data_IF_962107563543
#
_entry.id   IF_962107563543
#
_cell.length_a   1.000
_cell.length_b   1.000
_cell.length_c   1.000
_cell.angle_alpha   90.00
_cell.angle_beta   90.00
_cell.angle_gamma   90.00
#
_symmetry.space_group_name_H-M   'P 1'
#
loop_
_entity.id
_entity.type
_entity.pdbx_description
1 polymer ?
#
# COMPACT_ATOMS: atom_id res chain seq x y z
N UNK A 1 -17.06 -18.42 1.42
CA UNK A 1 -15.68 -18.03 1.64
C UNK A 1 -16.72 -16.27 1.21
N UNK A 2 -16.23 -14.96 2.17
CA UNK A 2 -16.71 -13.57 2.26
C UNK A 2 -16.83 -13.42 0.78
N UNK A 3 -17.79 -12.71 0.03
CA UNK A 3 -17.27 -11.91 -1.10
C UNK A 3 -16.37 -10.92 -0.96
N UNK A 4 -16.05 -10.61 -1.94
CA UNK A 4 -14.91 -9.59 -2.07
C UNK A 4 -15.35 -8.37 -2.64
N UNK A 5 -15.32 -7.21 -2.42
CA UNK A 5 -16.08 -5.55 -2.18
C UNK A 5 -14.77 -5.04 -3.35
N UNK A 6 -15.74 -4.61 -3.97
CA UNK A 6 -15.04 -4.19 -5.49
C UNK A 6 -15.89 -2.50 -5.40
N UNK A 7 -14.73 -1.26 -5.72
CA UNK A 7 -15.70 -0.22 -6.10
C UNK A 7 -15.42 0.13 -7.42
N UNK A 8 -16.25 0.83 -8.15
CA UNK A 8 -15.75 1.15 -9.73
C UNK A 8 -16.37 2.50 -10.01
N UNK A 9 -15.21 3.26 -10.33
CA UNK A 9 -15.48 4.72 -10.32
C UNK A 9 -15.46 5.20 -11.70
N UNK A 10 -16.88 5.46 -12.86
CA UNK A 10 -16.56 5.80 -13.65
C UNK A 10 -17.67 7.00 -14.46
N UNK A 11 -17.71 7.85 -15.24
CA UNK A 11 -18.20 8.54 -15.33
C UNK A 11 -19.52 8.34 -16.32
N UNK A 12 -19.09 7.43 -17.27
CA UNK A 12 -20.05 6.37 -18.11
C UNK A 12 -20.79 5.24 -17.56
N UNK A 13 -22.12 5.34 -17.38
CA UNK A 13 -22.77 4.40 -16.85
C UNK A 13 -23.06 2.99 -17.82
N UNK A 14 -22.51 3.16 -18.87
CA UNK A 14 -22.90 1.99 -19.61
C UNK A 14 -21.40 1.37 -19.24
N UNK A 15 -20.41 1.67 -18.80
CA UNK A 15 -18.83 1.28 -18.33
C UNK A 15 -19.36 0.31 -17.20
N UNK A 16 -19.92 1.23 -16.14
CA UNK A 16 -20.20 0.56 -14.42
C UNK A 16 -21.35 -0.23 -14.71
N UNK A 17 -22.10 -0.42 -15.61
CA UNK A 17 -23.46 -0.99 -15.70
C UNK A 17 -22.44 -3.23 -16.64
N UNK A 18 -21.86 -2.53 -17.52
CA UNK A 18 -20.97 -3.56 -18.00
C UNK A 18 -19.66 -4.27 -17.06
N UNK A 19 -18.84 -3.70 -16.51
CA UNK A 19 -17.72 -4.12 -15.41
C UNK A 19 -18.72 -4.60 -14.42
N UNK A 20 -19.59 -4.02 -13.96
CA UNK A 20 -20.53 -4.68 -12.55
C UNK A 20 -21.16 -5.54 -13.15
N UNK A 21 -21.47 -6.14 -14.16
CA UNK A 21 -22.53 -7.28 -14.61
C UNK A 21 -21.35 -8.27 -14.56
N UNK A 22 -20.20 -8.16 -15.39
CA UNK A 22 -18.69 -8.87 -15.28
C UNK A 22 -18.61 -9.49 -13.98
N UNK A 23 -18.44 -8.70 -13.10
CA UNK A 23 -17.75 -8.68 -12.00
C UNK A 23 -18.67 -9.52 -10.80
N UNK A 24 -20.07 -9.15 -10.79
CA UNK A 24 -21.20 -9.61 -10.21
C UNK A 24 -21.39 -11.11 -10.50
N UNK A 25 -20.92 -11.65 -11.75
CA UNK A 25 -20.81 -12.97 -12.66
C UNK A 25 -19.93 -13.71 -12.02
N UNK A 26 -18.83 -13.26 -11.43
CA UNK A 26 -17.67 -13.60 -10.45
C UNK A 26 -17.76 -13.81 -8.97
N UNK A 27 -18.74 -13.72 -8.54
CA UNK A 27 -18.97 -13.39 -7.16
C UNK A 27 -17.92 -12.36 -6.48
N UNK A 28 -18.17 -10.91 -7.42
CA UNK A 28 -17.61 -10.15 -6.25
C UNK A 28 -18.89 -9.22 -5.96
N UNK A 29 -18.61 -8.65 -4.78
CA UNK A 29 -19.73 -7.41 -3.97
C UNK A 29 -19.64 -6.06 -5.03
N UNK A 30 -20.44 -5.87 -5.89
CA UNK A 30 -19.86 -4.42 -6.61
C UNK A 30 -20.80 -3.05 -6.35
N UNK A 31 -19.85 -1.87 -5.89
CA UNK A 31 -20.40 -0.74 -5.85
C UNK A 31 -19.61 0.36 -6.81
N UNK A 32 -21.37 0.89 -6.94
CA UNK A 32 -20.35 1.58 -8.69
C UNK A 32 -20.79 3.34 -8.42
N UNK A 33 -19.41 4.17 -8.64
CA UNK A 33 -20.31 5.81 -8.51
C UNK A 33 -19.64 6.42 -9.97
N UNK A 34 -20.60 7.13 -10.18
CA UNK A 34 -20.46 8.21 -11.40
C UNK A 34 -19.79 9.25 -11.04
N UNK A 35 -19.56 9.73 -9.65
CA UNK A 35 -18.89 10.70 -9.15
C UNK A 35 -18.17 9.95 -8.47
N UNK A 36 -16.83 10.90 -9.31
CA UNK A 36 -15.17 10.16 -9.08
C UNK A 36 -15.22 10.94 -7.13
N UNK A 37 -16.09 12.30 -6.98
CA UNK A 37 -15.84 12.25 -5.37
C UNK A 37 -16.60 11.54 -4.47
N UNK A 38 -17.83 11.32 -4.89
CA UNK A 38 -18.66 10.49 -3.96
C UNK A 38 -17.67 9.15 -3.74
N UNK A 39 -17.38 8.40 -5.33
CA UNK A 39 -16.61 7.13 -4.66
C UNK A 39 -15.16 7.36 -4.31
N UNK A 40 -14.41 8.65 -4.39
CA UNK A 40 -13.24 8.39 -3.74
C UNK A 40 -13.94 8.63 -1.61
N UNK A 41 -14.96 9.46 -1.73
CA UNK A 41 -15.48 9.20 0.01
C UNK A 41 -15.84 8.17 0.65
N UNK A 42 -16.59 7.19 -0.67
CA UNK A 42 -16.85 5.94 0.00
C UNK A 42 -15.92 5.06 0.16
N UNK A 43 -14.62 4.89 -1.10
CA UNK A 43 -13.41 4.41 -1.25
C UNK A 43 -12.67 4.50 0.24
N UNK A 44 -12.22 6.05 0.40
CA UNK A 44 -12.34 6.14 1.68
C UNK A 44 -12.66 5.57 3.65
N UNK A 45 -14.04 5.37 3.47
CA UNK A 45 -14.77 5.16 4.55
C UNK A 45 -15.12 3.91 4.87
N UNK A 46 -15.29 3.27 3.58
CA UNK A 46 -15.68 2.03 3.70
C UNK A 46 -14.33 0.77 3.02
N UNK A 47 -14.65 -0.07 3.51
CA UNK A 47 -13.62 -1.61 3.31
C UNK A 47 -14.12 -2.39 2.04
N UNK A 48 -13.19 -2.08 1.15
CA UNK A 48 -12.86 -2.47 -0.18
C UNK A 48 -11.42 -2.95 -0.16
N UNK A 49 -11.79 -4.30 -0.84
CA UNK A 49 -10.78 -4.99 -1.49
C UNK A 49 -9.79 -4.91 -2.60
N UNK A 50 -10.70 -3.88 -3.38
CA UNK A 50 -9.96 -3.46 -4.79
C UNK A 50 -10.94 -2.13 -5.05
N UNK A 51 -9.80 -1.16 -5.90
CA UNK A 51 -10.57 -0.11 -6.45
C UNK A 51 -10.15 -0.24 -7.68
N UNK A 52 -11.28 0.17 -9.17
CA UNK A 52 -11.09 0.64 -9.89
C UNK A 52 -11.59 1.73 -10.68
N UNK A 53 -10.87 2.76 -11.37
CA UNK A 53 -11.68 4.17 -11.31
C UNK A 53 -10.92 4.38 -12.93
N UNK A 54 -11.52 5.38 -13.78
CA UNK A 54 -11.16 5.93 -15.00
C UNK A 54 -10.29 7.10 -14.36
N UNK A 55 -9.61 7.17 -15.51
CA UNK A 55 -8.98 8.33 -15.47
C UNK A 55 -9.34 9.76 -15.67
N UNK A 56 -10.39 10.06 -16.81
CA UNK A 56 -10.96 11.21 -17.41
C UNK A 56 -12.11 11.33 -16.94
N UNK A 57 -12.67 12.15 -15.46
CA UNK A 57 -13.70 12.17 -15.28
C UNK A 57 -13.89 13.51 -14.72
N UNK A 58 -15.04 14.19 -15.06
CA UNK A 58 -15.28 15.82 -14.91
C UNK A 58 -15.32 16.54 -13.58
N UNK A 59 -15.46 15.73 -12.53
CA UNK A 59 -15.02 16.25 -10.77
C UNK A 59 -13.55 16.21 -10.60
N UNK A 60 -13.18 15.25 -10.38
CA UNK A 60 -11.67 14.47 -10.21
C UNK A 60 -11.36 13.54 -10.68
N UNK A 61 -10.00 13.74 -11.18
CA UNK A 61 -9.89 12.75 -12.37
C UNK A 61 -8.64 11.71 -11.32
N UNK A 62 -9.14 10.47 -12.19
CA UNK A 62 -8.54 8.64 -11.60
C UNK A 62 -7.01 9.06 -10.97
N UNK A 63 -6.20 9.84 -11.57
CA UNK A 63 -5.29 10.15 -10.90
C UNK A 63 -5.21 10.65 -9.51
N UNK A 64 -6.13 11.74 -9.44
CA UNK A 64 -6.11 12.20 -8.13
C UNK A 64 -6.55 11.51 -7.13
N UNK A 65 -7.70 10.22 -7.90
CA UNK A 65 -8.34 9.62 -7.07
C UNK A 65 -7.39 8.52 -6.18
N UNK A 66 -6.90 8.17 -7.68
CA UNK A 66 -5.00 6.89 -6.97
C UNK A 66 -4.30 8.02 -6.03
N UNK A 67 -4.03 8.79 -6.27
CA UNK A 67 -2.89 9.50 -5.47
C UNK A 67 -3.61 9.51 -3.70
N UNK A 68 -4.87 9.93 -3.59
CA UNK A 68 -5.44 10.60 -2.97
C UNK A 68 -6.24 8.87 -2.07
N UNK A 69 -6.31 8.11 -2.34
CA UNK A 69 -6.57 6.64 -1.73
C UNK A 69 -5.19 6.04 -1.14
N UNK A 70 -3.69 6.53 -2.15
CA UNK A 70 -2.61 5.58 -1.75
C UNK A 70 -1.96 6.25 -0.76
N UNK A 71 -2.47 7.87 -0.35
CA UNK A 71 -2.09 8.00 1.06
C UNK A 71 -2.42 7.89 2.35
N UNK A 72 -4.02 7.27 1.89
CA UNK A 72 -5.04 6.83 3.30
C UNK A 72 -4.98 5.68 3.33
N UNK A 73 -5.21 4.71 2.31
CA UNK A 73 -5.17 3.28 2.23
C UNK A 73 -3.81 2.63 1.10
N UNK A 74 -2.59 2.50 1.64
CA UNK A 74 -1.53 2.54 0.52
C UNK A 74 -1.66 0.99 -0.19
N UNK A 75 -1.68 -0.01 0.79
CA UNK A 75 -2.36 -1.58 0.51
C UNK A 75 -3.52 -1.46 -0.09
N UNK A 76 -4.54 -0.54 -0.49
CA UNK A 76 -6.01 -0.92 -1.04
C UNK A 76 -5.34 -1.22 -2.51
N UNK A 77 -5.26 -2.09 -3.23
CA UNK A 77 -5.19 -2.20 -5.19
C UNK A 77 -5.86 -1.33 -5.85
N UNK A 78 -5.34 -0.43 -6.81
CA UNK A 78 -6.27 0.91 -7.29
C UNK A 78 -6.08 -0.10 -8.63
N UNK A 79 -6.87 -0.42 -9.71
CA UNK A 79 -6.49 -0.58 -11.04
C UNK A 79 -7.19 0.60 -11.95
N UNK A 80 -6.59 1.38 -12.91
CA UNK A 80 -6.79 2.27 -13.83
C UNK A 80 -7.80 1.53 -15.44
N UNK A 81 -8.84 1.72 -15.45
CA UNK A 81 -9.61 1.77 -16.71
C UNK A 81 -9.81 2.86 -17.60
N UNK A 82 -9.10 2.63 -18.45
CA UNK A 82 -8.71 3.93 -19.25
C UNK A 82 -9.15 4.09 -21.12
N UNK A 83 -10.05 4.77 -21.67
CA UNK A 83 -9.78 4.50 -23.22
C UNK A 83 -8.83 5.58 -23.48
N UNK A 84 -7.56 6.22 -22.80
CA UNK A 84 -6.67 7.01 -22.65
C UNK A 84 -5.20 6.61 -22.83
N UNK A 85 -5.02 4.97 -22.86
CA UNK A 85 -3.52 4.80 -22.37
C UNK A 85 -2.56 5.16 -23.18
N UNK A 86 -1.97 6.16 -22.62
CA UNK A 86 -0.59 6.78 -23.19
C UNK A 86 0.59 6.11 -22.45
N UNK A 87 1.64 5.79 -23.05
CA UNK A 87 3.07 5.71 -22.55
C UNK A 87 3.41 6.55 -21.07
N UNK A 88 3.14 7.86 -21.22
CA UNK A 88 3.20 8.99 -19.96
C UNK A 88 2.23 8.74 -19.06
N UNK A 89 0.97 8.59 -19.06
CA UNK A 89 -0.14 7.82 -18.04
C UNK A 89 0.39 6.66 -17.22
N UNK A 90 0.62 6.14 -18.41
CA UNK A 90 1.17 4.54 -17.26
C UNK A 90 2.21 4.77 -16.48
N UNK A 91 3.26 5.58 -17.31
CA UNK A 91 4.20 5.95 -16.43
C UNK A 91 3.81 6.71 -14.95
N UNK A 92 2.82 7.64 -15.06
CA UNK A 92 2.75 8.45 -14.05
C UNK A 92 1.34 7.65 -13.03
N UNK A 93 0.59 6.86 -14.04
CA UNK A 93 -0.16 5.82 -12.90
C UNK A 93 0.62 4.90 -12.06
N UNK A 94 1.61 4.58 -12.77
CA UNK A 94 2.38 3.54 -11.70
C UNK A 94 3.32 4.04 -11.08
N UNK A 95 4.07 5.31 -11.28
CA UNK A 95 4.71 5.97 -9.89
C UNK A 95 3.51 6.32 -8.85
N UNK A 96 2.04 6.52 -9.12
CA UNK A 96 1.12 6.93 -8.38
C UNK A 96 1.01 5.78 -6.96
N UNK A 97 1.51 4.25 -7.73
CA UNK A 97 1.01 3.31 -7.24
C UNK A 97 -0.08 2.62 -7.78
N UNK A 98 -0.46 2.79 -8.92
CA UNK A 98 -1.65 1.95 -9.85
C UNK A 98 -0.82 0.52 -9.68
N UNK A 99 -1.62 -0.53 -9.13
CA UNK A 99 -1.51 -1.75 -9.43
C UNK A 99 -1.67 -2.12 -11.12
N UNK A 100 -2.67 -2.17 -11.64
CA UNK A 100 -2.85 -2.14 -13.43
C UNK A 100 -3.59 -0.98 -13.59
N UNK A 101 -2.91 -1.14 -15.11
CA UNK A 101 -4.23 -0.25 -16.00
C UNK A 101 -4.63 -1.40 -17.31
N UNK A 102 -6.04 -1.45 -17.30
CA UNK A 102 -6.79 -1.83 -18.29
C UNK A 102 -7.20 -0.79 -19.26
N UNK A 103 -6.93 -0.99 -20.98
CA UNK A 103 -7.71 -0.19 -21.83
C UNK A 103 -8.80 -0.37 -22.20
N UNK A 104 -9.67 0.62 -22.31
CA UNK A 104 -10.87 0.55 -23.27
C UNK A 104 -10.99 0.62 -24.68
N UNK A 105 -11.78 0.20 -25.40
CA UNK A 105 -12.53 -1.28 -24.89
C UNK A 105 -11.55 -2.41 -24.60
N UNK A 106 -12.31 -3.13 -23.40
CA UNK A 106 -11.50 -4.48 -23.01
C UNK A 106 -12.48 -5.70 -22.69
N UNK A 107 -12.02 -7.11 -23.49
CA UNK A 107 -12.80 -8.19 -22.74
C UNK A 107 -13.47 -8.72 -21.70
N UNK A 108 -14.10 -9.35 -21.00
CA UNK A 108 -14.15 -9.67 -19.69
C UNK A 108 -12.87 -10.58 -18.98
N UNK A 109 -12.01 -11.19 -20.02
CA UNK A 109 -11.03 -11.56 -19.31
C UNK A 109 -10.08 -10.99 -19.11
N UNK A 110 -9.78 -10.01 -19.42
CA UNK A 110 -8.86 -8.96 -19.43
C UNK A 110 -9.15 -8.04 -18.07
N UNK A 111 -10.02 -7.68 -17.73
CA UNK A 111 -10.19 -7.31 -16.60
C UNK A 111 -10.42 -7.77 -15.54
N UNK A 112 -10.79 -9.21 -15.59
CA UNK A 112 -10.74 -10.14 -14.60
C UNK A 112 -8.95 -10.30 -14.06
N UNK A 113 -8.34 -10.77 -15.01
CA UNK A 113 -6.47 -11.08 -15.19
C UNK A 113 -5.87 -9.58 -14.37
N UNK A 114 -6.45 -8.66 -14.79
CA UNK A 114 -6.12 -7.35 -13.93
C UNK A 114 -6.27 -7.03 -12.34
N UNK A 115 -7.60 -7.42 -12.63
CA UNK A 115 -8.02 -7.60 -10.89
C UNK A 115 -7.25 -8.90 -10.04
N UNK A 116 -6.76 -9.98 -10.70
CA UNK A 116 -6.74 -10.99 -9.73
C UNK A 116 -5.30 -10.58 -9.85
N UNK A 117 -4.24 -10.08 -10.83
CA UNK A 117 -2.76 -9.98 -10.33
C UNK A 117 -2.53 -8.79 -9.45
N UNK A 118 -3.92 -7.87 -9.76
CA UNK A 118 -3.40 -6.17 -8.57
C UNK A 118 -4.06 -7.12 -6.97
N UNK A 119 -4.76 -7.93 -7.06
CA UNK A 119 -5.47 -8.70 -5.67
C UNK A 119 -4.02 -9.63 -4.83
N UNK A 120 -3.40 -10.35 -5.98
CA UNK A 120 -2.09 -11.19 -5.70
C UNK A 120 -1.35 -9.82 -5.26
N UNK A 121 -0.77 -9.02 -5.84
CA UNK A 121 0.45 -8.45 -5.50
C UNK A 121 -0.13 -7.42 -4.41
N UNK A 122 -1.28 -7.46 -4.11
CA UNK A 122 -1.15 -6.34 -3.14
C UNK A 122 -1.22 -7.58 -1.50
N UNK A 123 -1.62 -8.95 -1.23
CA UNK A 123 -1.33 -9.84 -0.64
C UNK A 123 0.35 -10.11 -0.05
N UNK A 124 0.86 -10.01 -1.47
CA UNK A 124 2.31 -10.43 -1.16
C UNK A 124 2.43 -8.99 -0.48
N UNK A 125 2.62 -7.69 -0.59
CA UNK A 125 3.22 -6.72 -0.22
C UNK A 125 2.71 -6.69 1.14
N UNK A 126 1.69 -6.90 1.65
CA UNK A 126 0.72 -6.98 2.82
C UNK A 126 1.48 -8.46 3.52
N UNK A 127 2.06 -9.48 2.88
CA UNK A 127 2.43 -10.54 3.78
C UNK A 127 4.35 -9.70 3.83
N UNK A 128 4.58 -9.44 3.16
CA UNK A 128 6.07 -8.43 3.08
C UNK A 128 6.19 -7.77 4.60
N UNK A 129 4.98 -6.73 4.62
CA UNK A 129 5.43 -5.54 5.23
C UNK A 129 4.67 -6.42 6.87
N UNK A 130 4.25 -7.25 7.08
CA UNK A 130 4.06 -8.17 8.36
C UNK A 130 5.53 -8.83 8.71
N UNK A 131 5.89 -9.67 7.96
CA UNK A 131 7.53 -9.80 7.74
C UNK A 131 8.42 -8.73 8.40
N UNK A 132 8.16 -7.57 8.11
CA UNK A 132 9.52 -6.73 8.25
C UNK A 132 9.00 -5.83 9.67
N UNK A 133 7.63 -5.69 9.33
CA UNK A 133 7.23 -5.30 10.98
C UNK A 133 7.35 -6.36 12.21
N UNK A 134 7.63 -7.76 12.08
CA UNK A 134 7.69 -8.72 12.91
C UNK A 134 9.37 -8.43 13.37
N UNK A 135 10.38 -8.44 12.00
CA UNK A 135 11.84 -8.49 12.11
C UNK A 135 11.99 -7.02 12.94
N UNK A 136 11.44 -5.91 12.72
CA UNK A 136 12.07 -4.95 13.28
C UNK A 136 11.54 -4.79 14.88
N UNK A 137 9.78 -5.47 15.12
CA UNK A 137 9.97 -5.83 16.69
C UNK A 137 10.97 -6.62 17.24
N UNK A 138 11.45 -7.79 17.02
CA UNK A 138 12.31 -8.45 17.35
C UNK A 138 14.06 -7.78 17.30
N UNK A 139 14.30 -7.15 16.36
CA UNK A 139 15.47 -6.26 16.74
C UNK A 139 15.37 -5.32 17.78
N UNK A 140 14.06 -4.85 17.94
CA UNK A 140 13.52 -3.93 19.65
C UNK A 140 13.64 -4.54 20.42
N UNK A 141 13.28 -5.95 20.70
CA UNK A 141 13.38 -6.74 21.99
C UNK A 141 14.76 -6.99 22.11
N UNK A 142 14.93 -7.77 21.31
CA UNK A 142 16.73 -8.42 21.29
C UNK A 142 17.63 -7.32 21.87
N UNK A 143 17.53 -6.06 21.23
CA UNK A 143 18.13 -5.21 21.66
C UNK A 143 18.06 -4.58 23.54
N UNK A 144 16.51 -4.35 23.48
CA UNK A 144 16.12 -4.52 25.32
C UNK A 144 16.67 -5.61 25.89
N UNK A 145 17.04 -6.37 25.74
CA UNK A 145 17.40 -7.67 26.39
C UNK A 145 18.75 -8.58 26.77
N UNK A 146 19.19 -7.92 25.14
CA UNK A 146 21.02 -8.32 25.02
C UNK A 146 21.79 -7.71 24.98
N UNK A 147 22.39 -6.95 26.03
CA UNK A 147 23.41 -5.96 26.53
C UNK A 147 24.83 -6.40 25.10
N UNK A 148 25.01 -7.55 24.56
CA UNK A 148 25.96 -8.05 23.94
C UNK A 148 25.53 -7.44 21.99
N UNK A 149 24.40 -7.66 21.75
CA UNK A 149 23.70 -7.01 20.66
C UNK A 149 23.35 -5.92 20.47
N UNK A 150 23.09 -4.92 21.50
CA UNK A 150 22.91 -3.91 22.14
C UNK A 150 24.20 -3.46 21.02
N UNK A 151 25.38 -3.47 21.84
CA UNK A 151 26.91 -3.01 21.88
C UNK A 151 26.98 -3.05 20.46
N UNK A 152 26.46 -4.35 19.72
CA UNK A 152 27.05 -4.90 18.31
C UNK A 152 25.88 -3.76 17.44
N UNK A 153 25.16 -3.08 17.99
CA UNK A 153 24.06 -2.52 17.00
C UNK A 153 25.15 -0.64 16.86
N UNK A 154 25.77 -0.72 18.06
CA UNK A 154 26.17 1.07 18.45
C UNK A 154 27.67 0.97 17.63
N UNK A 155 28.55 -0.33 17.71
CA UNK A 155 29.94 -0.32 17.58
C UNK A 155 30.01 -0.37 15.00
N UNK A 156 28.57 -1.70 15.02
CA UNK A 156 28.76 -1.82 13.32
C UNK A 156 27.35 -2.29 13.34
N UNK A 157 26.48 -1.23 13.05
CA UNK A 157 24.36 -1.40 13.22
C UNK A 157 24.28 -2.09 11.81
N UNK A 158 25.49 -1.94 10.82
CA UNK A 158 24.90 -2.67 9.58
C UNK A 158 25.15 -4.34 9.81
N UNK A 159 26.21 -5.12 10.05
CA UNK A 159 26.34 -5.88 10.57
C UNK A 159 25.50 -6.45 10.88
N UNK A 160 25.30 -6.11 12.56
CA UNK A 160 24.25 -6.43 13.55
C UNK A 160 22.94 -7.01 12.99
N UNK A 161 22.44 -6.41 11.95
CA UNK A 161 20.73 -6.27 10.67
C UNK A 161 21.42 -7.15 10.30
N UNK A 162 22.43 -7.74 9.30
CA UNK A 162 22.19 -7.81 8.67
C UNK A 162 21.64 -9.74 8.26
N UNK A 163 21.23 -10.20 9.94
CA UNK A 163 20.70 -11.56 10.05
C UNK A 163 18.85 -11.50 10.13
N UNK A 164 18.70 -9.97 10.00
CA UNK A 164 17.21 -9.58 9.84
C UNK A 164 16.43 -9.45 8.14
N UNK A 165 15.82 -9.82 7.75
CA UNK A 165 15.32 -9.63 6.81
C UNK A 165 14.31 -7.68 6.81
N UNK A 166 15.33 -6.96 6.65
CA UNK A 166 14.84 -5.22 6.60
C UNK A 166 15.35 -4.77 5.40
N UNK A 167 14.62 -4.01 5.22
CA UNK A 167 14.44 -2.81 4.24
C UNK A 167 15.88 -1.96 4.28
N UNK A 168 16.65 -1.17 3.29
CA UNK A 168 17.66 -0.22 3.89
C UNK A 168 16.92 0.88 4.63
N UNK A 169 15.68 1.41 4.48
CA UNK A 169 14.84 2.35 5.12
C UNK A 169 14.63 2.24 6.90
N UNK A 170 14.28 0.54 7.43
CA UNK A 170 14.41 0.33 8.11
C UNK A 170 15.48 0.43 8.79
N UNK A 171 16.31 -0.27 8.65
CA UNK A 171 18.00 -0.03 9.18
C UNK A 171 18.05 0.75 9.86
N UNK A 172 18.42 1.78 8.67
CA UNK A 172 18.30 3.27 8.86
C UNK A 172 17.64 3.67 10.16
N UNK A 173 16.45 3.99 9.88
CA UNK A 173 15.37 4.15 11.11
C UNK A 173 15.57 3.89 11.88
N UNK A 174 16.11 2.28 12.47
CA UNK A 174 16.89 1.46 13.70
C UNK A 174 17.96 2.44 14.07
N UNK A 175 19.07 2.41 13.54
CA UNK A 175 20.67 3.11 13.26
C UNK A 175 20.32 4.77 13.74
N UNK A 176 19.25 5.50 13.56
CA UNK A 176 19.68 7.02 13.42
C UNK A 176 18.28 7.09 14.58
N UNK A 177 18.01 6.37 15.55
CA UNK A 177 16.95 6.71 16.31
C UNK A 177 15.70 6.90 15.87
N UNK A 178 14.82 6.78 14.81
CA UNK A 178 13.75 7.84 14.27
C UNK A 178 12.25 6.82 14.80
N UNK A 179 12.34 7.45 16.02
CA UNK A 179 11.06 7.22 16.91
C UNK A 179 9.74 7.73 16.18
N UNK A 180 9.74 8.16 15.42
CA UNK A 180 8.38 8.44 14.77
C UNK A 180 8.33 7.99 13.75
N UNK A 181 9.24 7.70 12.92
CA UNK A 181 8.93 6.75 11.46
C UNK A 181 8.82 5.20 12.06
N UNK A 182 9.47 4.79 12.98
CA UNK A 182 9.15 3.60 13.38
C UNK A 182 8.22 3.22 14.05
N UNK A 183 7.52 3.91 15.15
CA UNK A 183 6.34 4.32 15.61
C UNK A 183 5.01 4.08 14.95
N UNK A 184 5.18 4.81 13.59
CA UNK A 184 4.32 4.97 12.51
C UNK A 184 4.20 3.48 11.82
N UNK A 185 5.62 2.94 11.90
CA UNK A 185 5.48 1.36 11.07
C UNK A 185 4.81 0.78 11.84
N UNK A 186 5.41 0.03 13.34
CA UNK A 186 5.30 -1.14 14.35
C UNK A 186 4.43 -0.34 15.34
N UNK A 187 3.95 0.62 15.14
CA UNK A 187 3.15 1.11 16.40
C UNK A 187 3.77 1.55 17.78
N UNK A 188 3.30 1.48 19.20
CA UNK A 188 3.59 2.31 20.57
C UNK A 188 4.34 1.33 20.85
N UNK A 189 5.91 2.09 20.80
CA UNK A 189 7.25 1.62 21.63
C UNK A 189 7.38 1.48 23.26
N UNK A 190 8.18 0.44 24.15
CA UNK A 190 8.04 0.29 24.83
C UNK A 190 8.84 1.89 25.93
N UNK A 191 8.74 2.06 26.88
CA UNK A 191 10.32 3.08 27.48
C UNK A 191 11.46 2.44 27.23
N UNK A 192 11.43 1.70 27.71
CA UNK A 192 12.78 1.05 27.21
C UNK A 192 13.25 1.00 25.87
N UNK A 193 12.64 0.61 24.75
CA UNK A 193 12.37 0.81 23.19
C UNK A 193 12.95 2.01 23.25
N UNK A 194 12.20 3.37 23.50
CA UNK A 194 12.57 4.62 23.02
C UNK A 194 13.54 5.34 23.62
N UNK A 195 13.75 5.00 25.06
CA UNK A 195 15.53 5.16 25.73
C UNK A 195 16.58 4.62 24.97
N UNK A 196 16.26 3.42 24.44
CA UNK A 196 17.44 2.99 23.57
C UNK A 196 17.67 3.80 22.06
N UNK A 197 16.43 3.96 21.80
CA UNK A 197 16.75 4.76 20.14
C UNK A 197 17.16 5.96 20.28
N UNK A 198 16.88 6.81 21.31
CA UNK A 198 17.45 7.38 22.17
C UNK A 198 18.68 8.17 21.87
N UNK A 199 19.49 6.76 22.24
CA UNK A 199 20.68 6.53 22.72
C UNK A 199 21.48 6.65 21.13
N UNK A 200 20.68 5.52 20.32
CA UNK A 200 21.31 5.54 19.20
C UNK A 200 21.73 6.64 18.55
N UNK A 201 20.22 7.55 18.71
CA UNK A 201 20.45 8.80 17.73
C UNK A 201 21.41 9.84 17.91
N UNK A 202 21.74 9.63 19.79
CA UNK A 202 23.07 11.08 20.17
C UNK A 202 24.11 10.28 19.26
N UNK A 203 24.56 9.02 19.62
CA UNK A 203 25.69 8.81 18.68
C UNK A 203 25.86 8.55 17.32
N UNK A 204 24.64 8.53 16.44
CA UNK A 204 24.93 8.50 15.08
C UNK A 204 24.55 10.15 14.63
N UNK A 205 24.85 10.96 15.78
CA UNK A 205 25.03 12.54 15.18
C UNK A 205 26.34 12.90 15.51
N UNK A 206 27.06 12.00 16.00
CA UNK A 206 28.56 12.39 16.74
C UNK A 206 29.57 11.97 15.53
#
# INVERSE_FOLDING_TARGET
MEKKKVIVIDDEQIVLDSVSATLTDEDYEVDTSLSSRKGLDWAMERSYDILLTDIRMPDIGGLRVLRDIKRVKPSLPVVIITGYATVQLAVQATKLGAAQIVEKPFEPEELLKAMSNALGSAKEVDEQTLIHKEEMSKVLERAESDDEFFSSLLENAVSALDEYDLTKPEKLAIVTGDIKWIEDEIGRLTRAQRRMLVFLKVQSSS
#
